data_IF_302852345380
#
_entry.id   IF_302852345380
#
_cell.length_a   1.000
_cell.length_b   1.000
_cell.length_c   1.000
_cell.angle_alpha   90.00
_cell.angle_beta   90.00
_cell.angle_gamma   90.00
#
_symmetry.space_group_name_H-M   'P 1'
#
loop_
_entity.id
_entity.type
_entity.pdbx_description
1 polymer ?
#
# COMPACT_ATOMS: atom_id res chain seq x y z
N UNK A 1 13.67 20.69 -0.11
CA UNK A 1 13.25 20.59 -0.18
C UNK A 1 12.46 20.20 -0.07
N UNK A 2 12.06 19.93 -0.09
CA UNK A 2 11.20 19.43 0.20
C UNK A 2 10.37 19.63 0.46
N UNK A 3 9.86 19.48 0.47
CA UNK A 3 9.01 19.13 0.55
C UNK A 3 7.85 18.95 1.22
N UNK A 4 7.64 18.89 1.60
CA UNK A 4 6.72 18.98 2.57
C UNK A 4 5.66 18.12 2.42
N UNK A 5 5.22 17.29 1.89
CA UNK A 5 4.46 16.33 1.66
C UNK A 5 4.65 14.86 2.61
N UNK A 6 4.00 14.46 3.36
CA UNK A 6 4.72 13.00 3.84
C UNK A 6 4.03 12.34 2.68
N UNK A 7 5.21 11.29 2.52
CA UNK A 7 4.31 9.96 1.82
C UNK A 7 4.62 9.23 2.28
N UNK A 8 3.06 8.69 2.82
CA UNK A 8 3.04 7.57 3.66
C UNK A 8 4.22 6.43 3.58
N UNK A 9 4.27 5.73 4.70
CA UNK A 9 4.97 4.76 4.99
C UNK A 9 4.68 3.78 3.82
N UNK A 10 3.64 3.20 4.35
CA UNK A 10 3.17 1.81 2.94
C UNK A 10 3.79 1.96 1.50
N UNK A 11 3.79 3.48 1.32
CA UNK A 11 4.40 4.01 -0.38
C UNK A 11 6.05 3.51 -0.50
N UNK A 12 6.78 4.04 0.31
CA UNK A 12 7.84 4.22 0.73
C UNK A 12 8.30 2.61 0.57
N UNK A 13 7.49 1.90 1.74
CA UNK A 13 8.18 0.14 1.22
C UNK A 13 7.73 -0.65 -0.29
N UNK A 14 6.91 -0.09 -0.13
CA UNK A 14 6.26 -0.45 -1.69
C UNK A 14 7.36 -0.03 -2.70
N UNK A 15 8.01 0.70 -2.62
CA UNK A 15 8.39 1.84 -3.81
C UNK A 15 9.76 0.89 -3.43
N UNK A 16 10.18 0.46 -2.04
CA UNK A 16 11.46 0.13 -2.21
C UNK A 16 11.34 -1.50 -2.78
N UNK A 17 10.50 -2.01 -2.47
CA UNK A 17 9.77 -3.40 -2.86
C UNK A 17 9.96 -3.20 -4.10
N UNK A 18 9.54 -2.78 -4.70
CA UNK A 18 9.09 -2.64 -6.63
C UNK A 18 10.69 -2.15 -6.87
N UNK A 19 11.35 -1.35 -6.46
CA UNK A 19 12.66 -1.01 -6.91
C UNK A 19 14.08 -1.83 -7.16
N UNK A 20 13.50 -3.03 -6.14
CA UNK A 20 14.08 -4.15 -5.81
C UNK A 20 14.16 -5.28 -7.17
N UNK A 21 13.06 -5.13 -7.62
CA UNK A 21 12.62 -5.89 -9.10
C UNK A 21 12.41 -7.35 -8.39
N UNK A 22 11.16 -7.16 -7.79
CA UNK A 22 11.08 -8.93 -7.63
C UNK A 22 10.40 -9.91 -8.28
N UNK A 23 10.68 -10.82 -8.09
CA UNK A 23 9.92 -11.77 -9.28
C UNK A 23 8.35 -11.96 -8.33
N UNK A 24 7.59 -12.78 -9.65
CA UNK A 24 6.57 -13.17 -9.18
C UNK A 24 6.01 -13.54 -8.21
N UNK A 25 6.87 -14.87 -7.86
CA UNK A 25 6.72 -15.15 -6.18
C UNK A 25 6.78 -14.44 -5.19
N UNK A 26 7.50 -13.14 -5.37
CA UNK A 26 7.96 -12.31 -3.84
C UNK A 26 6.94 -11.47 -4.04
N UNK A 27 6.29 -11.23 -4.92
CA UNK A 27 5.46 -10.28 -5.20
C UNK A 27 4.45 -10.75 -4.21
N UNK A 28 3.72 -11.90 -4.72
CA UNK A 28 2.85 -12.51 -4.19
C UNK A 28 2.84 -12.72 -2.73
N UNK A 29 4.08 -12.72 -1.89
CA UNK A 29 4.35 -12.80 -0.98
C UNK A 29 4.71 -11.45 0.14
N UNK A 30 4.16 -10.44 -1.11
CA UNK A 30 4.62 -9.31 -0.32
C UNK A 30 3.51 -8.64 1.01
N UNK A 31 4.63 -8.62 1.88
CA UNK A 31 3.49 -7.79 2.86
C UNK A 31 3.95 -6.48 3.69
N UNK A 32 3.53 -5.61 4.30
CA UNK A 32 3.97 -4.48 4.63
C UNK A 32 4.41 -4.76 6.11
N UNK A 33 5.35 -3.90 6.64
CA UNK A 33 5.64 -4.39 8.07
C UNK A 33 4.89 -4.16 8.90
N UNK A 34 5.29 -4.49 10.36
CA UNK A 34 4.01 -4.57 11.57
C UNK A 34 4.02 -2.68 11.45
N UNK A 35 4.79 -2.27 11.55
CA UNK A 35 4.58 -0.49 11.68
C UNK A 35 3.50 -0.06 10.71
N UNK A 36 3.21 -0.62 9.76
CA UNK A 36 2.95 0.11 8.67
C UNK A 36 1.34 -0.79 8.92
N UNK A 37 1.11 -2.03 9.16
CA UNK A 37 -0.03 -2.77 9.47
C UNK A 37 -0.42 -1.83 10.99
N UNK A 38 0.15 -1.22 11.77
CA UNK A 38 -0.62 -0.95 12.81
C UNK A 38 -1.16 0.11 12.80
N UNK A 39 -0.43 1.11 12.08
CA UNK A 39 -0.72 2.48 11.35
C UNK A 39 -2.09 2.60 10.65
N UNK A 40 -2.14 1.60 9.52
CA UNK A 40 -3.52 1.67 9.11
C UNK A 40 -4.85 1.25 10.13
N UNK A 41 -4.55 0.11 11.13
CA UNK A 41 -5.59 -0.47 12.01
C UNK A 41 -5.65 0.87 12.69
N UNK A 42 -4.86 2.05 13.03
CA UNK A 42 -4.99 3.19 13.69
C UNK A 42 -6.01 4.40 13.13
N UNK A 43 -5.76 4.39 11.41
CA UNK A 43 -6.59 5.18 10.91
C UNK A 43 -7.98 4.50 10.75
N UNK A 44 -7.91 3.33 10.80
CA UNK A 44 -9.26 2.51 10.42
C UNK A 44 -10.28 2.85 11.40
N UNK A 45 -9.61 2.32 12.78
CA UNK A 45 -10.26 2.78 14.01
C UNK A 45 -10.86 4.08 13.96
N UNK A 46 -10.08 5.47 13.32
CA UNK A 46 -10.50 6.60 13.74
C UNK A 46 -11.59 6.80 12.85
N UNK A 47 -10.95 6.23 11.15
CA UNK A 47 -12.40 6.46 10.13
C UNK A 47 -13.86 6.11 10.77
N UNK A 48 -13.75 4.88 11.52
CA UNK A 48 -15.04 3.93 11.92
C UNK A 48 -15.76 5.02 13.05
N UNK A 49 -14.78 5.78 13.76
CA UNK A 49 -15.36 6.96 14.58
C UNK A 49 -15.70 8.18 13.71
N UNK A 50 -15.13 8.26 12.54
CA UNK A 50 -15.66 10.20 11.65
C UNK A 50 -14.34 10.71 12.73
N UNK A 51 -13.13 10.57 12.83
CA UNK A 51 -12.45 11.56 13.57
C UNK A 51 -11.27 11.62 12.89
N UNK A 52 -11.25 11.24 11.60
CA UNK A 52 -9.91 11.46 11.06
C UNK A 52 -9.55 13.07 10.30
N UNK A 53 -8.30 13.21 10.64
CA UNK A 53 -7.81 14.84 10.14
C UNK A 53 -8.14 14.58 9.14
N UNK A 54 -8.05 16.18 8.48
CA UNK A 54 -7.81 16.30 7.06
C UNK A 54 -6.47 15.20 6.72
N UNK A 55 -5.19 15.53 6.75
CA UNK A 55 -4.45 14.94 6.41
C UNK A 55 -4.42 13.22 6.91
N UNK A 56 -4.91 12.81 8.27
CA UNK A 56 -5.20 11.50 8.01
C UNK A 56 -6.08 10.81 7.43
N UNK A 57 -7.49 11.89 6.46
CA UNK A 57 -7.82 10.77 5.64
C UNK A 57 -7.34 10.80 4.48
N UNK A 58 -6.56 11.67 3.97
CA UNK A 58 -5.38 11.61 2.54
C UNK A 58 -4.72 10.16 2.80
N UNK A 59 -3.60 10.35 4.20
CA UNK A 59 -2.63 9.19 4.54
C UNK A 59 -3.78 7.67 4.14
N UNK A 60 -5.36 7.51 4.81
CA UNK A 60 -6.07 6.79 4.90
C UNK A 60 -6.52 6.32 3.21
N UNK A 61 -6.82 7.35 2.46
CA UNK A 61 -7.27 6.83 1.29
C UNK A 61 -5.90 6.75 0.21
N UNK A 62 -4.90 6.36 0.55
CA UNK A 62 -3.03 6.48 0.12
C UNK A 62 -2.97 4.76 0.28
N UNK A 63 -3.66 4.54 1.41
CA UNK A 63 -3.20 2.92 1.81
C UNK A 63 -4.35 2.00 1.26
N UNK A 64 -5.79 2.65 1.13
CA UNK A 64 -6.56 1.91 0.84
C UNK A 64 -5.94 1.87 -0.84
N UNK A 65 -5.95 2.63 -1.88
CA UNK A 65 -5.31 2.34 -3.11
C UNK A 65 -4.82 2.10 -3.40
N UNK A 66 -3.17 2.08 -2.70
CA UNK A 66 -2.26 0.86 -2.76
C UNK A 66 -2.92 -0.64 -2.39
N UNK A 67 -3.28 -0.33 -1.25
CA UNK A 67 -4.00 -2.10 -1.28
C UNK A 67 -4.88 -2.40 -2.00
N UNK A 68 -5.33 -1.66 -2.82
CA UNK A 68 -6.10 -2.32 -4.09
C UNK A 68 -5.90 -2.56 -4.93
N UNK A 69 -4.54 -1.70 -5.27
CA UNK A 69 -3.56 -1.85 -6.66
C UNK A 69 -2.92 -3.54 -6.24
N UNK A 70 -2.47 -3.40 -5.16
CA UNK A 70 -1.65 -4.66 -4.83
C UNK A 70 -1.96 -5.92 -5.24
N UNK A 71 -4.01 -6.21 -4.39
CA UNK A 71 -4.45 -7.16 -4.81
C UNK A 71 -5.14 -7.43 -6.22
N UNK A 72 -5.25 -6.07 -7.14
CA UNK A 72 -5.52 -6.10 -8.17
C UNK A 72 -4.04 -6.63 -8.90
N UNK A 73 -2.71 -6.83 -9.03
CA UNK A 73 -1.31 -7.26 -9.19
C UNK A 73 -1.29 -8.48 -9.33
N UNK A 74 -1.85 -8.68 -7.72
CA UNK A 74 -1.88 -10.41 -7.44
C UNK A 74 -3.00 -11.36 -8.04
N UNK A 75 -4.10 -10.83 -8.17
CA UNK A 75 -4.68 -11.38 -8.57
C UNK A 75 -4.78 -11.74 -10.26
N UNK A 76 -3.93 -10.60 -11.13
CA UNK A 76 -3.14 -10.83 -12.29
C UNK A 76 -2.46 -11.64 -12.45
N UNK A 77 -1.48 -11.96 -11.46
CA UNK A 77 -0.26 -12.83 -11.33
C UNK A 77 -0.93 -14.42 -11.66
N UNK A 78 -1.66 -14.50 -10.27
CA UNK A 78 -2.25 -15.88 -9.99
C UNK A 78 -2.90 -16.36 -11.21
N UNK A 79 -3.60 -15.00 -12.30
CA UNK A 79 -4.34 -15.82 -13.32
C UNK A 79 -3.43 -15.86 -14.40
N UNK A 80 -2.00 -15.99 -14.01
CA UNK A 80 -1.56 -15.92 -15.08
C UNK A 80 -1.63 -15.33 -16.51
N UNK A 81 -2.04 -13.93 -16.03
CA UNK A 81 -2.30 -13.32 -17.59
C UNK A 81 -1.73 -11.75 -17.64
N UNK A 82 -0.09 -12.37 -17.19
CA UNK A 82 1.07 -11.23 -17.15
C UNK A 82 1.38 -10.77 -18.88
N UNK A 83 1.11 -12.15 -19.67
CA UNK A 83 1.60 -11.94 -20.96
C UNK A 83 0.29 -11.56 -21.73
N UNK A 84 0.52 -10.54 -22.93
CA UNK A 84 -0.71 -9.94 -23.64
C UNK A 84 -0.23 -10.54 -25.07
N UNK A 85 -0.25 -10.97 -25.93
CA UNK A 85 -0.10 -11.12 -26.81
C UNK A 85 -0.36 -9.80 -27.79
#
# INVERSE_FOLDING_TARGET
>A
MRTAAKIPILFEELGDFLASVPSEKQFLSFRPSEQVQERYRELLHRSSEGRLTRGEQYEFSQFELIEMLLQYVKSQIRAGKKKQP
#
